data_IF_661880004167
#
_entry.id   IF_661880004167
#
_cell.length_a   1.000
_cell.length_b   1.000
_cell.length_c   1.000
_cell.angle_alpha   90.00
_cell.angle_beta   90.00
_cell.angle_gamma   90.00
#
_symmetry.space_group_name_H-M   'P 1'
#
loop_
_entity.id
_entity.type
_entity.pdbx_description
1 polymer ?
#
# COMPACT_ATOMS: atom_id res chain seq x y z
N UNK A 1 44.21 -9.25 32.28
CA UNK A 1 43.72 -9.41 30.79
C UNK A 1 42.67 -9.79 30.40
N UNK A 2 41.74 -8.96 30.52
CA UNK A 2 39.70 -9.67 30.83
C UNK A 2 39.68 -9.64 29.40
N UNK A 3 39.82 -10.66 28.75
CA UNK A 3 39.01 -11.08 27.21
C UNK A 3 37.58 -10.80 27.27
N UNK A 4 37.23 -9.47 27.31
CA UNK A 4 36.17 -9.37 25.93
C UNK A 4 35.46 -10.05 25.08
N UNK A 5 34.30 -11.05 25.50
CA UNK A 5 33.61 -11.54 24.51
C UNK A 5 32.63 -10.72 24.16
N UNK A 6 33.20 -10.77 22.84
CA UNK A 6 31.92 -10.04 22.08
C UNK A 6 31.40 -10.94 21.53
N UNK A 7 29.59 -10.64 22.17
CA UNK A 7 28.44 -11.49 21.68
C UNK A 7 28.05 -11.26 20.45
N UNK A 8 28.42 -11.06 19.09
CA UNK A 8 27.54 -10.80 18.21
C UNK A 8 26.28 -11.20 17.97
N UNK A 9 25.21 -10.78 18.55
CA UNK A 9 24.11 -10.70 18.26
C UNK A 9 24.00 -10.22 16.70
N UNK A 10 23.38 -11.62 16.24
CA UNK A 10 23.36 -11.58 14.75
C UNK A 10 21.90 -11.09 14.85
N UNK A 11 21.28 -9.83 15.02
CA UNK A 11 20.21 -9.36 14.59
C UNK A 11 19.96 -9.81 12.86
N UNK A 12 19.43 -11.30 12.80
CA UNK A 12 18.72 -11.91 11.67
C UNK A 12 17.27 -10.83 11.51
N UNK A 13 17.34 -10.01 10.46
CA UNK A 13 15.78 -9.29 10.43
C UNK A 13 14.53 -9.78 9.62
N UNK A 14 14.29 -10.44 10.55
CA UNK A 14 13.27 -11.46 10.67
C UNK A 14 11.34 -10.15 9.44
N UNK A 15 12.18 -9.35 8.84
CA UNK A 15 11.17 -8.84 8.70
C UNK A 15 10.74 -9.33 7.58
N UNK A 16 11.34 -10.66 6.55
CA UNK A 16 10.54 -11.11 5.31
C UNK A 16 10.29 -12.70 5.98
N UNK A 17 9.70 -12.87 7.02
CA UNK A 17 8.63 -13.79 6.55
C UNK A 17 7.63 -13.87 5.69
N UNK A 18 8.15 -14.23 4.67
CA UNK A 18 7.27 -14.69 3.52
C UNK A 18 5.69 -15.29 3.88
N UNK A 19 4.95 -14.66 4.05
CA UNK A 19 3.74 -15.65 4.60
C UNK A 19 3.21 -16.09 3.62
N UNK A 20 3.98 -17.53 3.67
CA UNK A 20 3.35 -18.54 2.93
C UNK A 20 2.22 -19.32 3.26
N UNK A 21 1.37 -18.72 4.00
CA UNK A 21 -0.11 -19.38 4.69
C UNK A 21 -1.43 -18.95 3.83
N UNK A 22 -1.19 -17.45 3.31
CA UNK A 22 -2.29 -16.68 3.11
C UNK A 22 -2.93 -16.17 3.94
N UNK A 23 -2.03 -15.30 5.26
CA UNK A 23 -2.69 -14.45 6.10
C UNK A 23 -2.34 -12.84 5.22
N UNK A 24 -2.87 -12.05 6.08
CA UNK A 24 -2.15 -10.67 5.14
C UNK A 24 -0.78 -10.76 5.24
N UNK A 25 -0.40 -10.19 4.60
CA UNK A 25 1.29 -9.78 4.99
C UNK A 25 1.33 -8.54 5.97
N UNK A 26 2.37 -8.92 6.76
CA UNK A 26 2.71 -8.14 8.09
C UNK A 26 2.67 -6.33 7.63
N UNK A 27 2.90 -6.07 6.30
CA UNK A 27 2.54 -4.65 6.17
C UNK A 27 1.38 -4.28 4.68
N UNK A 28 -0.17 -5.00 5.66
CA UNK A 28 -0.91 -4.83 4.91
C UNK A 28 -1.19 -3.31 4.54
N UNK A 29 -1.11 -2.23 5.33
CA UNK A 29 -0.96 -0.97 5.54
C UNK A 29 0.36 -0.83 5.15
N UNK A 30 -0.03 -0.45 3.74
CA UNK A 30 1.18 0.10 2.36
C UNK A 30 1.17 1.38 2.22
N UNK A 31 2.10 1.89 1.37
CA UNK A 31 1.77 2.98 0.78
C UNK A 31 2.29 2.80 -0.84
N UNK A 32 1.24 3.40 -1.94
CA UNK A 32 1.63 3.13 -3.11
C UNK A 32 2.15 5.25 -3.42
N UNK A 33 3.07 5.58 -4.13
CA UNK A 33 3.56 6.97 -4.36
C UNK A 33 3.87 7.02 -5.82
N UNK A 34 3.56 8.01 -6.49
CA UNK A 34 3.70 7.89 -8.10
C UNK A 34 5.11 8.18 -8.01
N UNK A 35 5.81 8.05 -8.93
CA UNK A 35 7.71 7.78 -9.05
C UNK A 35 7.95 9.09 -9.06
N UNK A 36 7.48 10.28 -10.22
CA UNK A 36 7.78 11.57 -9.85
C UNK A 36 7.59 12.60 -8.63
N UNK A 37 6.70 12.20 -8.22
CA UNK A 37 6.20 12.78 -6.49
C UNK A 37 7.07 12.17 -5.25
N UNK A 38 7.63 11.02 -5.89
CA UNK A 38 8.43 10.28 -4.59
C UNK A 38 9.31 11.28 -3.59
N UNK A 39 10.21 11.89 -4.58
CA UNK A 39 11.24 13.12 -3.51
C UNK A 39 10.74 14.10 -2.57
N UNK A 40 9.10 14.76 -2.96
CA UNK A 40 8.02 15.65 -2.38
C UNK A 40 7.84 14.98 -1.45
N UNK A 41 7.79 13.86 -1.77
CA UNK A 41 6.94 12.85 0.29
C UNK A 41 8.07 12.72 0.72
N UNK A 42 9.14 12.07 0.37
CA UNK A 42 10.32 11.79 1.09
C UNK A 42 11.28 12.43 1.25
N UNK A 43 11.54 13.67 0.70
CA UNK A 43 12.83 14.56 0.79
C UNK A 43 14.32 13.53 0.31
N UNK A 44 14.84 14.11 0.93
CA UNK A 44 16.04 12.90 0.85
C UNK A 44 16.87 12.61 2.14
N UNK A 45 17.90 12.00 1.96
CA UNK A 45 18.73 11.55 3.20
C UNK A 45 19.12 12.42 4.13
N UNK A 46 19.44 13.70 4.07
CA UNK A 46 20.40 14.49 4.50
C UNK A 46 19.04 15.79 4.87
N UNK A 47 17.77 15.66 3.88
CA UNK A 47 17.14 16.50 4.22
C UNK A 47 15.74 15.48 4.26
N UNK A 48 15.29 15.02 5.68
CA UNK A 48 14.09 14.15 5.14
C UNK A 48 12.77 14.92 5.42
N UNK A 49 11.60 14.66 4.69
CA UNK A 49 10.38 15.06 4.76
C UNK A 49 10.20 14.60 5.97
N UNK A 50 9.84 15.41 7.20
CA UNK A 50 9.82 15.40 8.58
C UNK A 50 8.30 14.76 8.52
N UNK A 51 7.35 15.43 8.01
CA UNK A 51 5.26 15.28 8.15
C UNK A 51 5.71 14.09 7.42
N UNK A 52 6.08 13.23 6.02
CA UNK A 52 5.73 12.14 6.05
C UNK A 52 6.51 11.12 6.86
N UNK A 53 7.48 11.73 7.27
CA UNK A 53 8.63 10.41 8.52
C UNK A 53 7.37 10.54 9.80
N UNK A 54 6.81 11.14 10.49
CA UNK A 54 6.10 11.42 11.66
C UNK A 54 4.66 10.64 11.18
N UNK A 55 4.11 10.37 9.91
CA UNK A 55 3.03 9.63 9.64
C UNK A 55 3.30 8.17 9.57
N UNK A 56 4.19 7.97 8.75
CA UNK A 56 5.09 6.77 8.60
C UNK A 56 5.25 6.18 9.68
N UNK A 57 5.98 6.52 10.59
CA UNK A 57 5.97 6.02 12.19
C UNK A 57 4.82 5.85 13.02
N UNK A 58 3.63 6.73 13.04
CA UNK A 58 2.77 6.47 13.42
C UNK A 58 2.03 5.36 12.89
N UNK A 59 1.79 5.07 11.73
CA UNK A 59 1.58 4.04 10.49
C UNK A 59 2.31 2.67 11.37
N UNK A 60 3.34 2.99 11.55
CA UNK A 60 4.28 1.75 11.91
C UNK A 60 4.14 1.28 13.12
N UNK A 61 3.50 2.30 13.70
CA UNK A 61 3.70 1.96 15.28
C UNK A 61 1.89 1.10 15.60
N UNK A 62 0.99 1.79 14.49
CA UNK A 62 -0.29 1.47 14.89
C UNK A 62 -0.19 -0.43 14.21
N UNK A 63 0.55 -0.68 13.27
CA UNK A 63 0.41 -1.75 12.43
C UNK A 63 1.70 -2.85 13.62
N UNK A 64 2.64 -2.52 13.83
CA UNK A 64 3.49 -3.11 14.69
C UNK A 64 4.43 -3.84 14.03
N UNK A 65 4.39 -3.26 12.48
CA UNK A 65 5.17 -3.92 11.49
C UNK A 65 5.88 -2.54 10.52
N UNK A 66 6.95 -2.75 10.17
CA UNK A 66 7.84 -1.75 9.16
C UNK A 66 6.45 -1.64 7.71
N UNK A 67 6.80 -0.52 7.39
CA UNK A 67 6.47 -0.07 6.15
C UNK A 67 6.87 -0.58 4.62
N UNK A 68 5.96 -1.06 4.00
CA UNK A 68 6.36 -1.00 2.25
C UNK A 68 5.90 0.18 1.46
N UNK A 69 6.58 0.57 0.47
CA UNK A 69 6.49 2.01 0.01
C UNK A 69 6.73 1.71 -1.69
N UNK A 70 5.45 1.35 -2.43
CA UNK A 70 5.76 1.22 -3.68
C UNK A 70 6.07 2.12 -4.13
N UNK A 71 7.35 2.56 -5.11
CA UNK A 71 7.39 4.21 -5.93
C UNK A 71 7.42 3.48 -7.48
N UNK A 72 6.58 4.07 -8.16
CA UNK A 72 5.88 3.95 -9.65
C UNK A 72 4.69 4.34 -10.42
N UNK A 73 3.54 3.72 -10.20
CA UNK A 73 2.72 4.00 -10.88
C UNK A 73 2.78 4.52 -12.47
N UNK A 74 1.88 5.35 -13.20
CA UNK A 74 1.57 5.71 -14.55
C UNK A 74 3.01 6.69 -15.02
N UNK A 75 3.71 7.68 -13.28
CA UNK A 75 4.84 8.24 -14.03
C UNK A 75 6.20 7.56 -14.34
N UNK A 76 6.25 6.41 -13.45
CA UNK A 76 7.16 5.28 -14.01
C UNK A 76 7.72 4.95 -15.79
N UNK A 77 6.41 4.86 -15.82
CA UNK A 77 6.03 3.77 -17.23
C UNK A 77 6.40 5.72 -18.24
N UNK A 78 6.52 6.47 -17.86
CA UNK A 78 6.70 7.79 -18.80
C UNK A 78 8.25 8.72 -18.21
N UNK A 79 8.52 8.02 -17.22
CA UNK A 79 10.16 9.18 -16.87
C UNK A 79 11.10 8.44 -17.71
N UNK A 80 11.71 9.50 -18.39
CA UNK A 80 12.98 9.93 -18.68
C UNK A 80 14.01 10.29 -17.52
N UNK A 81 15.01 9.67 -17.92
CA UNK A 81 16.55 9.41 -16.88
C UNK A 81 17.27 10.81 -17.74
N UNK A 82 17.89 11.93 -16.91
CA UNK A 82 18.75 13.24 -17.54
C UNK A 82 19.60 13.24 -16.49
N UNK A 83 20.77 12.60 -16.78
CA UNK A 83 22.04 12.38 -15.64
C UNK A 83 22.33 14.23 -15.76
N UNK A 84 21.91 15.17 -16.21
CA UNK A 84 22.64 16.22 -16.48
C UNK A 84 21.87 17.05 -15.40
N UNK A 85 20.54 16.38 -14.61
CA UNK A 85 19.52 17.16 -13.67
C UNK A 85 20.43 17.60 -12.45
N UNK A 86 20.47 19.05 -11.95
CA UNK A 86 20.53 19.09 -10.72
C UNK A 86 19.63 19.01 -9.67
N UNK A 87 17.78 18.83 -10.03
CA UNK A 87 16.97 18.20 -9.25
C UNK A 87 16.45 16.96 -9.45
N UNK A 88 16.09 16.33 -8.35
CA UNK A 88 15.82 15.44 -8.26
C UNK A 88 14.69 14.94 -9.59
N UNK A 89 13.48 15.31 -9.78
CA UNK A 89 12.86 15.53 -10.78
C UNK A 89 12.70 16.58 -11.79
N UNK A 90 12.24 16.78 -12.97
CA UNK A 90 11.64 17.89 -13.52
C UNK A 90 10.58 17.59 -14.61
N UNK A 91 10.08 18.65 -15.34
CA UNK A 91 8.50 18.54 -15.74
C UNK A 91 9.49 18.44 -17.45
N UNK A 92 10.28 18.70 -17.88
CA UNK A 92 10.83 18.49 -19.24
C UNK A 92 12.99 17.97 -18.73
N UNK A 93 12.96 17.35 -19.88
CA UNK A 93 14.42 17.14 -19.92
C UNK A 93 14.66 16.99 -21.63
N UNK A 94 15.07 17.76 -22.13
CA UNK A 94 14.76 17.94 -23.52
C UNK A 94 16.25 17.75 -24.62
N UNK A 95 17.20 17.78 -23.57
CA UNK A 95 18.52 17.07 -23.79
C UNK A 95 18.38 15.61 -24.00
N UNK A 96 17.73 14.86 -22.72
CA UNK A 96 17.40 13.45 -22.67
C UNK A 96 16.45 12.98 -23.53
N UNK A 97 15.53 13.80 -24.04
CA UNK A 97 14.72 13.22 -24.76
C UNK A 97 13.27 14.33 -24.59
N UNK A 98 13.56 15.44 -26.19
CA UNK A 98 12.59 16.47 -26.85
C UNK A 98 11.63 16.19 -26.66
N UNK A 99 10.80 15.37 -26.12
CA UNK A 99 9.23 14.88 -26.18
C UNK A 99 8.97 14.50 -24.19
N UNK A 100 10.10 14.21 -23.70
CA UNK A 100 9.87 14.07 -22.35
C UNK A 100 9.11 15.43 -21.03
N UNK A 101 8.15 14.86 -21.02
CA UNK A 101 7.43 15.74 -19.68
C UNK A 101 6.95 15.53 -18.17
N UNK A 102 7.88 14.34 -18.05
CA UNK A 102 8.34 13.80 -16.78
C UNK A 102 9.67 13.12 -16.55
N UNK A 103 10.40 14.05 -15.40
CA UNK A 103 11.96 13.35 -15.96
C UNK A 103 12.48 12.55 -14.44
N UNK A 104 13.53 12.12 -14.09
CA UNK A 104 14.22 12.15 -13.21
C UNK A 104 15.77 12.08 -13.11
N UNK A 105 16.26 12.70 -12.37
CA UNK A 105 17.72 12.93 -12.01
C UNK A 105 18.70 12.20 -10.92
N UNK A 106 19.77 12.42 -11.19
CA UNK A 106 20.90 11.58 -10.28
C UNK A 106 20.17 11.42 -8.66
N UNK A 107 19.96 12.63 -8.19
CA UNK A 107 19.20 13.01 -7.44
C UNK A 107 18.05 12.18 -6.67
N UNK A 108 17.45 12.03 -7.69
CA UNK A 108 15.91 10.91 -7.08
C UNK A 108 16.34 10.10 -6.25
N UNK A 109 17.32 9.19 -6.31
CA UNK A 109 17.70 8.34 -5.34
C UNK A 109 18.14 8.33 -4.53
N UNK A 110 18.16 9.90 -3.88
CA UNK A 110 18.62 10.10 -2.71
C UNK A 110 17.33 10.42 -1.76
N UNK A 111 16.43 10.04 -2.13
CA UNK A 111 15.08 9.84 -1.25
C UNK A 111 14.80 8.45 -1.24
N UNK A 112 15.39 7.26 -1.38
CA UNK A 112 15.54 5.79 -0.76
C UNK A 112 16.44 5.92 0.86
N UNK A 113 15.95 5.91 1.82
CA UNK A 113 16.05 5.95 3.31
C UNK A 113 16.13 6.93 3.57
N UNK A 114 15.11 7.65 3.22
CA UNK A 114 14.78 9.33 3.78
C UNK A 114 13.58 9.12 4.66
N UNK A 115 12.97 7.89 4.42
CA UNK A 115 11.74 7.63 5.38
C UNK A 115 11.95 6.33 6.89
N UNK A 116 11.66 6.08 7.62
CA UNK A 116 12.32 5.93 8.77
C UNK A 116 12.60 4.87 8.36
N UNK A 117 13.39 4.47 9.69
CA UNK A 117 14.47 2.83 9.58
C UNK A 117 13.57 1.82 9.51
N UNK A 118 14.06 1.12 8.70
CA UNK A 118 13.42 -0.30 8.84
C UNK A 118 12.10 -0.16 7.50
N UNK A 119 11.33 0.94 6.92
CA UNK A 119 11.18 1.29 5.87
C UNK A 119 11.34 0.15 4.14
N UNK A 120 10.93 -0.84 3.91
CA UNK A 120 11.18 -1.22 2.60
C UNK A 120 10.75 -1.07 1.23
N UNK A 121 11.02 -0.64 0.41
CA UNK A 121 10.70 -0.22 -0.85
C UNK A 121 10.41 -1.39 -2.05
N UNK A 122 9.23 -1.19 -2.86
CA UNK A 122 9.15 -1.80 -4.37
C UNK A 122 9.66 -0.59 -5.49
N UNK A 123 10.56 -0.82 -6.19
CA UNK A 123 10.64 0.14 -7.29
C UNK A 123 9.92 -0.34 -8.63
N UNK A 124 9.68 0.50 -9.07
CA UNK A 124 8.91 0.42 -10.90
C UNK A 124 9.71 1.05 -12.30
N UNK A 125 10.34 -0.03 -12.90
CA UNK A 125 11.06 0.24 -14.40
C UNK A 125 10.32 0.55 -15.20
N UNK A 126 10.60 1.49 -16.11
CA UNK A 126 9.67 1.79 -16.99
C UNK A 126 9.62 0.76 -18.23
N UNK A 127 7.89 0.10 -18.91
CA UNK A 127 8.01 -0.51 -20.13
C UNK A 127 7.39 0.01 -21.04
N UNK A 128 6.58 0.83 -20.62
CA UNK A 128 5.63 1.81 -21.77
C UNK A 128 6.73 2.49 -22.74
N UNK A 129 7.47 3.17 -22.37
CA UNK A 129 8.33 4.26 -23.21
C UNK A 129 9.43 3.61 -24.09
N UNK A 130 8.72 2.96 -25.19
CA UNK A 130 9.50 2.00 -26.32
C UNK A 130 10.15 2.83 -27.22
N UNK A 131 11.22 3.22 -26.61
CA UNK A 131 12.01 3.59 -27.49
C UNK A 131 13.73 3.73 -26.89
N UNK A 132 14.42 4.55 -28.16
CA UNK A 132 15.62 4.49 -26.92
C UNK A 132 16.15 5.76 -25.99
N UNK A 133 15.28 6.36 -25.52
CA UNK A 133 15.00 6.87 -24.19
C UNK A 133 14.56 6.21 -23.19
N UNK A 134 13.49 5.65 -23.22
CA UNK A 134 13.36 4.29 -22.37
C UNK A 134 14.24 3.35 -22.47
N UNK A 135 14.47 3.19 -22.85
CA UNK A 135 16.21 1.78 -22.68
C UNK A 135 17.04 2.12 -22.30
N UNK A 136 17.62 3.77 -22.49
CA UNK A 136 18.28 4.26 -22.10
C UNK A 136 18.45 4.31 -20.40
N UNK A 137 17.42 5.15 -20.59
CA UNK A 137 16.75 5.23 -19.06
C UNK A 137 17.11 3.73 -18.01
N UNK A 138 16.50 2.57 -18.50
CA UNK A 138 16.48 1.35 -17.49
C UNK A 138 17.83 1.06 -17.14
N UNK A 139 18.74 1.60 -18.45
CA UNK A 139 20.38 1.29 -18.18
C UNK A 139 20.98 1.85 -17.23
N UNK A 140 20.64 3.51 -17.27
CA UNK A 140 21.60 4.21 -16.73
C UNK A 140 20.88 4.01 -14.94
N UNK A 141 19.37 3.85 -14.99
CA UNK A 141 18.67 3.53 -13.60
C UNK A 141 18.59 2.16 -12.74
N UNK A 142 19.02 1.46 -13.69
CA UNK A 142 19.05 0.24 -12.65
C UNK A 142 20.51 -0.04 -11.71
N UNK A 143 22.13 0.62 -11.97
CA UNK A 143 22.82 0.49 -10.89
C UNK A 143 22.79 1.72 -9.81
N UNK A 144 21.93 2.84 -10.20
CA UNK A 144 21.62 3.83 -9.19
C UNK A 144 20.66 3.49 -8.38
N UNK A 145 19.31 2.81 -8.86
CA UNK A 145 18.09 2.07 -8.24
C UNK A 145 18.94 0.86 -7.48
N UNK A 146 19.83 0.10 -7.64
CA UNK A 146 20.27 -1.21 -6.88
C UNK A 146 21.01 -0.77 -6.05
N UNK A 147 21.84 0.74 -6.31
CA UNK A 147 22.76 1.28 -5.12
C UNK A 147 21.93 1.85 -3.99
N UNK A 148 21.14 2.34 -4.26
CA UNK A 148 20.30 3.66 -3.34
C UNK A 148 19.37 2.02 -2.46
N UNK A 149 18.80 1.28 -3.34
CA UNK A 149 17.70 0.26 -2.51
C UNK A 149 18.53 -1.10 -1.49
N UNK A 150 19.77 -1.30 -1.86
CA UNK A 150 20.82 -2.32 -0.81
C UNK A 150 20.31 -2.34 0.88
N UNK A 151 19.97 -3.59 0.91
CA UNK A 151 19.16 -3.42 2.02
C UNK A 151 18.11 -2.65 2.67
N UNK A 152 17.22 -2.15 2.08
CA UNK A 152 15.81 -1.89 2.04
C UNK A 152 14.87 -2.29 0.55
N UNK A 153 14.92 -3.08 -0.22
CA UNK A 153 14.53 -3.96 -1.40
C UNK A 153 13.46 -4.44 -0.78
N UNK A 154 11.93 -4.39 -0.87
CA UNK A 154 11.50 -5.31 -1.04
C UNK A 154 11.71 -6.28 -2.00
N UNK A 155 11.38 -5.74 -3.44
CA UNK A 155 10.75 -5.89 -4.85
C UNK A 155 11.36 -5.33 -5.73
N UNK A 156 11.35 -5.55 -7.00
CA UNK A 156 11.33 -4.75 -8.19
C UNK A 156 9.89 -5.18 -8.92
N UNK A 157 9.61 -3.80 -9.64
CA UNK A 157 8.43 -3.92 -10.64
C UNK A 157 8.67 -3.80 -11.72
N UNK A 158 8.44 -4.21 -13.19
CA UNK A 158 8.46 -3.70 -14.08
C UNK A 158 7.10 -3.68 -15.14
N UNK A 159 7.46 -2.27 -15.76
CA UNK A 159 5.69 -1.71 -16.03
C UNK A 159 4.37 -1.59 -14.95
N UNK A 160 3.48 -0.49 -15.20
CA UNK A 160 2.25 -0.45 -14.39
C UNK A 160 1.06 -0.14 -15.81
N UNK A 161 0.32 -1.12 -15.00
CA UNK A 161 -0.96 -0.91 -15.91
C UNK A 161 -1.22 -1.23 -17.42
N UNK A 162 0.00 -2.11 -17.34
CA UNK A 162 0.03 -2.58 -18.69
C UNK A 162 -0.76 -2.66 -20.13
N UNK A 163 -2.15 -3.46 -19.07
CA UNK A 163 -3.26 -3.73 -19.97
C UNK A 163 -4.32 -2.22 -20.38
N UNK A 164 -3.40 -1.33 -20.35
CA UNK A 164 -3.88 0.46 -20.42
C UNK A 164 -2.87 0.87 -21.44
N UNK A 165 -2.24 -0.02 -22.26
CA UNK A 165 -1.26 0.52 -22.91
C UNK A 165 -1.68 0.83 -24.67
N UNK A 166 -3.02 -0.26 -24.62
CA UNK A 166 -3.61 -0.32 -26.00
C UNK A 166 -3.86 0.95 -26.56
N UNK A 167 -3.69 1.20 -27.35
CA UNK A 167 -4.02 2.63 -28.44
C UNK A 167 -3.52 3.84 -27.95
N UNK A 168 -2.36 3.33 -27.05
CA UNK A 168 -1.76 4.76 -26.53
C UNK A 168 -0.23 5.18 -26.55
N UNK A 169 0.41 3.62 -25.90
CA UNK A 169 2.16 3.12 -25.63
C UNK A 169 2.30 2.04 -26.61
N UNK A 170 0.93 1.36 -27.56
CA UNK A 170 1.02 0.06 -28.01
C UNK A 170 0.12 -0.04 -28.49
N UNK A 171 0.18 -0.05 -30.18
CA UNK A 171 -1.24 -1.02 -30.95
C UNK A 171 -2.18 -0.90 -30.29
N UNK A 172 -3.56 -1.18 -31.08
CA UNK A 172 -4.53 -1.52 -30.32
C UNK A 172 -4.85 -3.10 -30.45
N UNK A 173 -4.05 -3.67 -30.77
CA UNK A 173 -4.47 -4.94 -31.24
C UNK A 173 -3.21 -6.14 -29.67
N UNK A 174 -2.71 -4.73 -28.90
CA UNK A 174 -1.94 -5.51 -28.12
C UNK A 174 -2.09 -6.47 -27.04
N UNK A 175 -1.73 -7.62 -26.66
CA UNK A 175 -2.13 -8.67 -26.24
C UNK A 175 -1.27 -9.23 -25.32
N UNK A 176 -1.68 -10.63 -24.53
CA UNK A 176 -0.69 -11.08 -23.28
C UNK A 176 0.56 -11.61 -24.09
N UNK A 177 0.54 -12.27 -24.91
CA UNK A 177 1.95 -12.74 -25.66
C UNK A 177 2.83 -11.00 -25.98
N UNK A 178 2.13 -10.38 -26.34
CA UNK A 178 3.06 -8.85 -26.76
C UNK A 178 3.43 -8.72 -25.42
N UNK A 179 3.09 -8.31 -24.42
CA UNK A 179 3.35 -8.15 -22.91
C UNK A 179 4.40 -9.23 -22.47
N UNK A 180 4.06 -10.36 -22.58
CA UNK A 180 4.84 -11.48 -22.09
C UNK A 180 6.52 -11.35 -23.00
N UNK A 181 6.46 -10.75 -24.18
CA UNK A 181 7.49 -10.92 -25.03
C UNK A 181 8.35 -9.00 -24.76
N UNK A 182 7.32 -8.05 -24.21
CA UNK A 182 8.22 -6.85 -23.24
C UNK A 182 8.11 -7.33 -22.39
N UNK A 183 7.81 -7.77 -21.63
CA UNK A 183 7.97 -8.70 -20.14
C UNK A 183 9.34 -9.39 -19.76
N UNK A 184 9.82 -10.32 -21.04
CA UNK A 184 10.67 -11.05 -21.08
C UNK A 184 11.77 -10.06 -21.68
N UNK A 185 12.17 -9.18 -22.52
CA UNK A 185 12.79 -8.32 -23.03
C UNK A 185 13.61 -7.30 -22.00
N UNK A 186 12.63 -6.60 -21.41
CA UNK A 186 12.86 -5.63 -20.48
C UNK A 186 13.97 -6.69 -18.89
N UNK A 187 13.16 -7.81 -18.89
CA UNK A 187 13.97 -8.20 -17.80
C UNK A 187 14.80 -8.75 -17.72
N UNK A 188 15.13 -9.16 -18.99
CA UNK A 188 16.61 -9.80 -19.27
C UNK A 188 18.09 -8.93 -19.59
N UNK A 189 17.11 -7.87 -19.90
CA UNK A 189 18.06 -6.13 -20.38
C UNK A 189 18.32 -5.72 -18.70
N UNK A 190 17.43 -5.65 -17.64
CA UNK A 190 17.62 -5.40 -16.28
C UNK A 190 18.51 -6.14 -15.67
N UNK A 191 17.90 -7.71 -15.65
CA UNK A 191 19.20 -8.68 -14.97
C UNK A 191 20.39 -8.51 -15.10
N UNK A 192 20.91 -8.03 -16.43
CA UNK A 192 22.22 -7.98 -17.26
C UNK A 192 23.00 -7.13 -16.70
N UNK A 193 22.27 -5.89 -16.33
CA UNK A 193 22.51 -4.45 -15.73
C UNK A 193 22.82 -4.71 -14.78
N UNK A 194 21.69 -5.45 -13.70
CA UNK A 194 21.86 -5.41 -12.18
C UNK A 194 23.07 -6.43 -11.53
N UNK A 195 22.63 -7.30 -12.62
CA UNK A 195 24.48 -8.59 -12.65
C UNK A 195 25.82 -7.53 -12.80
N UNK A 196 25.80 -6.97 -13.12
CA UNK A 196 27.16 -5.70 -13.79
C UNK A 196 27.66 -5.06 -12.12
N UNK A 197 25.92 -4.05 -12.04
CA UNK A 197 25.91 -2.81 -10.93
C UNK A 197 26.17 -3.52 -9.46
N UNK A 198 25.23 -4.51 -9.24
CA UNK A 198 24.65 -5.21 -7.84
C UNK A 198 24.75 -6.58 -7.58
N UNK A 199 25.86 -7.26 -8.12
CA UNK A 199 25.72 -8.94 -8.09
C UNK A 199 25.14 -9.36 -6.95
N UNK A 200 25.17 -9.40 -5.87
CA UNK A 200 24.60 -9.28 -4.67
C UNK A 200 23.45 -9.53 -4.32
N UNK A 201 22.87 -8.36 -5.33
CA UNK A 201 21.07 -8.18 -5.44
C UNK A 201 20.53 -9.78 -6.51
N UNK A 202 21.34 -9.88 -7.18
CA UNK A 202 20.91 -11.35 -8.86
C UNK A 202 20.41 -12.32 -7.78
N UNK A 203 20.69 -12.66 -6.59
CA UNK A 203 20.88 -13.62 -5.75
C UNK A 203 19.67 -13.80 -5.25
N UNK A 204 18.84 -12.89 -4.47
CA UNK A 204 17.58 -12.75 -4.36
C UNK A 204 16.71 -12.01 -5.03
N UNK A 205 16.43 -11.81 -6.49
CA UNK A 205 16.03 -11.39 -7.42
C UNK A 205 14.08 -11.63 -7.05
N UNK A 206 13.69 -10.69 -6.60
CA UNK A 206 12.28 -11.09 -6.85
C UNK A 206 11.35 -9.98 -7.69
N UNK A 207 9.98 -10.11 -8.11
CA UNK A 207 9.66 -9.44 -8.95
C UNK A 207 7.84 -9.35 -8.54
N UNK A 208 7.53 -8.19 -9.12
CA UNK A 208 6.04 -7.97 -8.68
C UNK A 208 5.68 -8.24 -9.91
N UNK A 209 4.82 -8.96 -10.67
CA UNK A 209 4.15 -8.78 -11.53
C UNK A 209 2.87 -10.15 -12.06
N UNK A 210 1.63 -9.91 -12.99
CA UNK A 210 1.81 -8.49 -13.96
C UNK A 210 1.33 -7.57 -12.61
N UNK A 211 1.54 -5.79 -12.77
CA UNK A 211 0.40 -4.60 -12.15
C UNK A 211 -0.44 -4.18 -12.91
N UNK A 212 -1.71 -5.04 -13.17
CA UNK A 212 -2.55 -4.56 -14.26
C UNK A 212 -3.86 -3.77 -13.64
N UNK A 213 -4.31 -3.00 -14.29
CA UNK A 213 -5.25 -2.15 -14.02
C UNK A 213 -6.27 -2.38 -13.00
N UNK A 214 -7.11 -3.73 -13.12
CA UNK A 214 -8.36 -4.06 -12.39
C UNK A 214 -8.41 -5.52 -12.26
N UNK A 215 -8.77 -6.35 -11.82
CA UNK A 215 -9.09 -7.53 -11.96
C UNK A 215 -10.33 -8.29 -13.42
N UNK A 216 -10.52 -7.37 -14.02
CA UNK A 216 -11.43 -7.02 -15.60
C UNK A 216 -10.30 -6.75 -16.44
N UNK A 217 -9.80 -6.48 -15.86
CA UNK A 217 -8.15 -5.81 -17.27
C UNK A 217 -8.20 -6.76 -18.57
N UNK A 218 -7.94 -6.06 -19.38
CA UNK A 218 -7.78 -6.77 -20.89
C UNK A 218 -6.66 -7.84 -20.98
N UNK A 219 -5.46 -7.92 -20.72
CA UNK A 219 -4.66 -8.36 -20.16
C UNK A 219 -5.05 -9.08 -19.10
N UNK A 220 -5.72 -10.67 -18.67
CA UNK A 220 -5.89 -11.32 -17.60
C UNK A 220 -5.03 -11.78 -17.03
N UNK A 221 -4.30 -11.99 -15.68
CA UNK A 221 -3.50 -12.43 -14.67
C UNK A 221 -3.10 -13.85 -14.90
N UNK A 222 -4.34 -14.66 -15.08
CA UNK A 222 -4.58 -15.76 -15.54
C UNK A 222 -3.72 -16.42 -17.02
N UNK A 223 -4.42 -15.69 -17.91
CA UNK A 223 -3.95 -15.88 -19.41
C UNK A 223 -2.28 -15.63 -19.34
N UNK A 224 -1.63 -14.63 -18.64
CA UNK A 224 -0.47 -14.56 -18.82
C UNK A 224 0.36 -15.26 -18.25
N UNK A 225 -0.33 -15.67 -17.09
CA UNK A 225 0.52 -17.17 -16.53
C UNK A 225 0.66 -18.52 -17.09
N UNK A 226 -0.67 -18.69 -18.02
CA UNK A 226 -0.85 -19.55 -18.77
C UNK A 226 -0.08 -19.36 -20.38
N UNK A 227 0.23 -18.96 -20.37
CA UNK A 227 0.58 -18.17 -21.82
C UNK A 227 2.59 -17.97 -21.69
N UNK A 228 2.86 -18.03 -20.48
CA UNK A 228 4.20 -18.07 -20.16
C UNK A 228 5.47 -19.34 -20.70
N UNK A 229 6.22 -18.96 -20.85
CA UNK A 229 7.02 -20.15 -21.45
C UNK A 229 8.34 -20.14 -20.55
N UNK A 230 8.83 -21.39 -20.71
CA UNK A 230 10.21 -21.41 -19.88
C UNK A 230 10.36 -20.41 -18.43
N UNK A 231 11.79 -20.05 -18.38
CA UNK A 231 11.73 -19.32 -17.38
C UNK A 231 11.26 -18.13 -16.71
N UNK A 232 10.51 -17.65 -17.46
CA UNK A 232 9.89 -15.85 -17.57
C UNK A 232 9.51 -15.20 -16.32
N UNK A 233 8.76 -16.33 -15.77
CA UNK A 233 8.20 -16.00 -14.71
C UNK A 233 9.07 -16.63 -12.93
N UNK A 234 10.14 -16.95 -13.39
CA UNK A 234 10.87 -17.93 -12.68
C UNK A 234 11.21 -17.07 -11.12
N UNK A 235 10.84 -15.73 -11.01
CA UNK A 235 11.43 -14.70 -10.14
C UNK A 235 10.21 -13.88 -9.91
N UNK A 236 8.90 -14.45 -10.09
CA UNK A 236 7.78 -13.30 -9.65
C UNK A 236 7.39 -14.27 -8.78
N UNK A 237 7.54 -13.44 -7.25
CA UNK A 237 6.85 -13.36 -6.07
C UNK A 237 5.53 -13.08 -5.45
N UNK A 238 4.70 -11.59 -6.36
CA UNK A 238 3.87 -11.26 -5.93
C UNK A 238 3.29 -10.43 -7.27
N UNK A 239 1.65 -10.44 -7.48
CA UNK A 239 0.82 -10.13 -8.45
C UNK A 239 0.61 -9.04 -7.79
N UNK A 240 0.26 -7.99 -8.80
CA UNK A 240 -0.59 -6.74 -8.45
C UNK A 240 -1.82 -6.53 -9.47
N UNK A 241 -2.46 -5.92 -8.58
CA UNK A 241 -3.99 -5.73 -9.25
C UNK A 241 -4.66 -4.54 -8.63
N UNK A 242 -4.48 -3.69 -9.61
CA UNK A 242 -5.00 -2.19 -9.13
C UNK A 242 -6.68 -2.23 -8.52
N UNK A 243 -6.61 -1.15 -7.81
CA UNK A 243 -8.17 -1.08 -7.45
C UNK A 243 -8.30 0.78 -7.02
N UNK A 244 -9.35 1.67 -7.73
CA UNK A 244 -9.68 2.59 -7.18
C UNK A 244 -11.04 2.64 -6.70
N UNK A 245 -11.10 3.15 -5.52
CA UNK A 245 -12.39 3.36 -4.95
C UNK A 245 -13.36 4.38 -6.04
N UNK A 246 -12.62 5.35 -6.17
CA UNK A 246 -13.45 5.80 -6.91
C UNK A 246 -12.42 7.10 -8.20
N UNK A 247 -12.29 7.58 -9.35
CA UNK A 247 -11.21 8.57 -10.07
C UNK A 247 -11.66 10.10 -9.00
N UNK A 248 -10.42 10.13 -8.76
CA UNK A 248 -10.66 11.56 -8.71
C UNK A 248 -11.06 13.12 -9.04
N UNK A 249 -11.04 12.78 -10.42
CA UNK A 249 -11.69 13.70 -10.92
C UNK A 249 -13.38 13.53 -11.92
N UNK A 250 -13.79 12.43 -11.20
CA UNK A 250 -15.21 11.68 -11.96
C UNK A 250 -16.44 13.11 -10.68
N UNK A 251 -17.41 13.28 -11.73
CA UNK A 251 -18.68 14.41 -10.97
C UNK A 251 -19.07 13.48 -9.96
N UNK A 252 -19.67 14.00 -8.69
CA UNK A 252 -19.76 13.32 -7.64
C UNK A 252 -19.42 12.25 -7.11
N UNK A 253 -17.66 12.70 -6.88
CA UNK A 253 -17.51 11.47 -5.62
C UNK A 253 -17.12 11.91 -4.66
N UNK A 254 -18.16 11.62 -3.27
CA UNK A 254 -18.51 11.90 -2.38
C UNK A 254 -17.68 10.65 -1.21
N UNK A 255 -17.72 11.05 -0.28
CA UNK A 255 -17.23 9.91 1.29
C UNK A 255 -18.52 8.94 0.82
N UNK A 256 -19.62 9.32 1.49
CA UNK A 256 -20.47 8.76 1.14
C UNK A 256 -21.13 7.78 -0.61
N UNK A 257 -20.64 8.39 -0.97
CA UNK A 257 -20.79 7.40 -2.72
C UNK A 257 -19.96 6.07 -2.31
N UNK A 258 -18.96 6.55 -1.41
CA UNK A 258 -17.80 5.84 -1.90
C UNK A 258 -17.52 4.69 -0.55
N UNK A 259 -16.36 6.05 0.18
CA UNK A 259 -15.54 5.07 1.70
C UNK A 259 -16.12 5.02 2.50
N UNK A 260 -17.78 5.81 2.63
CA UNK A 260 -18.86 5.58 3.49
C UNK A 260 -20.48 4.89 3.25
N UNK A 261 -19.81 4.02 2.09
CA UNK A 261 -20.62 3.15 1.59
C UNK A 261 -20.61 1.69 1.42
N UNK A 262 -20.98 0.57 2.15
CA UNK A 262 -20.73 -0.85 2.49
C UNK A 262 -20.66 -1.36 1.32
N UNK A 263 -22.07 -1.36 0.83
CA UNK A 263 -22.54 -1.63 -0.38
C UNK A 263 -20.97 -1.21 -1.48
N UNK A 264 -20.64 -0.06 -1.83
CA UNK A 264 -19.50 0.22 -3.05
C UNK A 264 -18.30 -0.28 -2.65
N UNK A 265 -17.74 -0.32 -1.03
CA UNK A 265 -16.41 -1.06 -1.10
C UNK A 265 -16.80 -2.70 -0.92
N UNK A 266 -17.37 -3.09 -0.79
CA UNK A 266 -17.85 -4.52 -0.82
C UNK A 266 -17.59 -4.92 -2.22
N UNK A 267 -18.25 -4.18 -3.05
CA UNK A 267 -18.64 -4.07 -4.60
C UNK A 267 -17.23 -3.89 -5.55
N UNK A 268 -16.71 -3.33 -4.66
CA UNK A 268 -14.92 -2.49 -5.76
C UNK A 268 -14.25 -4.01 -5.09
N UNK A 269 -14.12 -4.08 -3.97
CA UNK A 269 -12.94 -5.36 -3.42
C UNK A 269 -13.73 -6.91 -4.08
N UNK A 270 -15.22 -7.44 -4.61
CA UNK A 270 -15.32 -8.52 -4.58
C UNK A 270 -14.47 -8.77 -5.67
N UNK A 271 -14.06 -8.36 -6.91
CA UNK A 271 -13.40 -8.72 -8.03
C UNK A 271 -11.70 -9.20 -7.63
N UNK A 272 -11.69 -8.51 -6.19
CA UNK A 272 -9.98 -8.43 -5.66
C UNK A 272 -9.81 -10.07 -5.07
N UNK A 273 -10.91 -9.86 -4.03
CA UNK A 273 -11.38 -11.30 -3.39
C UNK A 273 -11.60 -12.75 -4.15
N UNK A 274 -12.39 -12.48 -5.39
CA UNK A 274 -12.14 -13.93 -6.27
C UNK A 274 -10.94 -13.68 -7.00
N UNK A 275 -10.05 -13.00 -7.30
CA UNK A 275 -9.31 -13.13 -8.08
C UNK A 275 -8.08 -13.58 -7.19
N UNK A 276 -7.94 -12.82 -5.77
CA UNK A 276 -7.37 -13.81 -4.37
C UNK A 276 -7.64 -15.20 -4.15
N UNK A 277 -8.65 -15.34 -4.40
CA UNK A 277 -9.54 -16.71 -4.00
C UNK A 277 -9.07 -17.75 -4.99
N UNK A 278 -8.55 -17.63 -5.99
CA UNK A 278 -8.35 -18.39 -7.62
C UNK A 278 -6.55 -18.51 -7.98
N UNK A 279 -5.82 -17.55 -6.78
CA UNK A 279 -4.98 -17.44 -6.96
C UNK A 279 -3.98 -18.16 -5.46
N UNK A 280 -4.95 -18.03 -4.93
CA UNK A 280 -4.88 -18.86 -3.31
C UNK A 280 -4.42 -20.07 -3.49
N UNK A 281 -3.18 -20.99 -3.25
CA UNK A 281 -3.19 -22.35 -2.85
C UNK A 281 -3.38 -22.27 -1.22
N UNK A 282 -4.64 -23.00 -0.77
CA UNK A 282 -5.05 -22.64 0.62
C UNK A 282 -4.02 -23.40 1.80
N UNK A 283 -3.77 -22.15 2.82
CA UNK A 283 -3.80 -22.99 4.39
C UNK A 283 -3.61 -21.67 5.19
N UNK A 284 -3.98 -20.76 5.82
CA UNK A 284 -3.65 -19.74 6.67
C UNK A 284 -4.58 -20.11 7.98
N UNK A 285 -3.61 -19.48 9.03
CA UNK A 285 -3.95 -18.92 10.38
C UNK A 285 -4.40 -17.38 10.68
N UNK A 286 -4.72 -16.93 10.02
CA UNK A 286 -5.16 -15.51 10.14
C UNK A 286 -6.74 -15.02 9.53
N UNK A 287 -7.42 -14.66 9.43
CA UNK A 287 -9.08 -15.13 9.24
C UNK A 287 -9.45 -13.78 9.62
N UNK A 288 -10.04 -12.71 8.48
CA UNK A 288 -10.85 -11.81 8.51
C UNK A 288 -12.12 -12.35 7.89
N UNK A 289 -13.27 -12.72 9.37
CA UNK A 289 -14.64 -12.23 8.70
C UNK A 289 -15.41 -11.58 9.10
N UNK A 290 -16.64 -10.99 7.83
CA UNK A 290 -17.35 -10.35 8.34
C UNK A 290 -18.47 -10.82 9.52
N UNK A 291 -18.70 -9.99 10.35
CA UNK A 291 -19.32 -9.87 11.22
C UNK A 291 -21.22 -9.49 11.03
N UNK A 292 -21.98 -10.33 11.49
CA UNK A 292 -23.58 -10.06 11.25
C UNK A 292 -23.79 -8.96 12.17
N UNK A 293 -24.09 -7.63 12.51
CA UNK A 293 -24.28 -6.78 13.55
C UNK A 293 -25.46 -6.25 13.77
N UNK A 294 -26.98 -7.17 12.45
CA UNK A 294 -27.94 -6.95 12.42
C UNK A 294 -28.12 -5.15 11.89
N UNK A 295 -29.21 -4.90 11.04
CA UNK A 295 -29.46 -3.59 10.62
C UNK A 295 -29.74 -3.32 9.04
N UNK A 296 -28.86 -2.50 8.95
CA UNK A 296 -28.64 -2.32 7.55
C UNK A 296 -27.42 -2.77 6.83
N UNK A 297 -27.13 -3.59 6.35
CA UNK A 297 -25.84 -4.34 5.85
C UNK A 297 -25.24 -2.85 5.40
N UNK A 298 -25.94 -2.18 4.12
CA UNK A 298 -25.18 -1.26 3.59
C UNK A 298 -24.66 0.13 4.27
N UNK A 299 -25.05 0.40 5.29
CA UNK A 299 -24.70 1.17 6.51
C UNK A 299 -23.71 0.66 7.65
N UNK A 300 -24.04 -0.49 8.15
CA UNK A 300 -23.60 -1.33 8.98
C UNK A 300 -22.45 -2.58 8.39
N UNK A 301 -20.74 -2.07 8.85
CA UNK A 301 -19.86 -2.88 8.87
C UNK A 301 -19.20 -3.46 9.53
N UNK A 302 -19.17 -5.21 9.88
CA UNK A 302 -18.55 -5.72 11.00
C UNK A 302 -17.52 -6.51 10.41
N UNK A 303 -16.26 -6.17 11.22
CA UNK A 303 -15.47 -7.22 10.65
C UNK A 303 -14.23 -8.23 11.76
N UNK A 304 -14.12 -9.56 12.09
CA UNK A 304 -13.33 -9.82 12.79
C UNK A 304 -12.48 -10.92 12.55
N UNK A 305 -10.98 -10.28 13.10
CA UNK A 305 -9.71 -10.90 12.78
C UNK A 305 -9.69 -11.75 13.90
N UNK A 306 -9.55 -13.40 13.17
CA UNK A 306 -9.39 -14.40 13.99
C UNK A 306 -8.02 -14.84 13.85
N UNK A 307 -6.71 -15.56 15.04
CA UNK A 307 -5.55 -16.13 14.82
C UNK A 307 -5.95 -17.69 15.64
N UNK A 308 -5.33 -18.25 15.01
CA UNK A 308 -5.60 -19.88 15.26
C UNK A 308 -6.88 -20.17 15.95
N UNK A 309 -8.31 -19.10 15.59
CA UNK A 309 -9.52 -19.46 15.57
C UNK A 309 -10.21 -18.69 16.80
N UNK A 310 -9.34 -17.85 17.35
CA UNK A 310 -9.56 -17.05 18.49
C UNK A 310 -10.09 -15.42 17.51
N UNK A 311 -10.85 -15.01 18.20
CA UNK A 311 -11.36 -13.91 17.86
C UNK A 311 -10.25 -12.88 18.78
N UNK A 312 -9.11 -12.11 17.86
CA UNK A 312 -8.50 -10.92 18.65
C UNK A 312 -8.79 -9.45 18.24
N UNK A 313 -9.29 -8.74 17.86
CA UNK A 313 -10.05 -7.52 16.65
C UNK A 313 -11.02 -7.72 15.94
N UNK A 314 -11.90 -6.82 16.30
CA UNK A 314 -13.22 -6.23 15.75
C UNK A 314 -13.10 -4.86 15.68
N UNK A 315 -13.42 -4.56 14.01
CA UNK A 315 -13.75 -3.32 13.86
C UNK A 315 -15.51 -3.09 13.22
N UNK A 316 -15.76 -2.24 13.53
CA UNK A 316 -16.91 -1.61 13.43
C UNK A 316 -16.88 -0.96 12.63
N UNK A 317 -18.06 -0.49 11.75
CA UNK A 317 -18.20 0.90 10.90
C UNK A 317 -19.62 1.70 10.78
N UNK A 318 -20.07 2.31 11.46
CA UNK A 318 -21.15 3.47 11.31
C UNK A 318 -21.18 4.20 9.85
N UNK A 319 -21.23 3.56 8.99
CA UNK A 319 -21.12 4.05 7.48
C UNK A 319 -22.52 5.49 7.02
N UNK A 320 -23.63 5.70 8.12
CA UNK A 320 -24.52 6.76 8.21
C UNK A 320 -23.66 8.11 7.94
N UNK A 321 -24.03 9.09 6.83
CA UNK A 321 -23.19 10.58 6.99
C UNK A 321 -23.59 11.27 7.90
N UNK A 322 -22.64 11.80 9.04
CA UNK A 322 -22.91 12.93 9.49
C UNK A 322 -21.92 14.04 8.78
N UNK A 323 -22.38 15.43 9.43
CA UNK A 323 -21.43 17.00 8.92
C UNK A 323 -21.83 17.44 9.72
N UNK A 324 -21.25 18.09 10.63
CA UNK A 324 -21.15 19.16 11.40
C UNK A 324 -21.70 20.36 11.24
N UNK A 325 -21.67 21.03 9.87
CA UNK A 325 -22.44 21.71 8.80
C UNK A 325 -23.64 21.77 8.86
N UNK A 326 -24.36 20.07 9.16
CA UNK A 326 -25.70 20.19 8.55
C UNK A 326 -26.64 20.81 9.45
N UNK A 327 -26.47 21.22 11.06
CA UNK A 327 -26.80 21.39 11.83
C UNK A 327 -27.85 20.61 12.39
N UNK A 328 -27.66 19.69 12.30
CA UNK A 328 -28.36 18.14 12.71
C UNK A 328 -27.28 17.79 14.25
N UNK A 329 -28.01 17.29 15.23
CA UNK A 329 -27.15 16.46 16.19
C UNK A 329 -26.71 15.17 15.60
N UNK A 330 -25.67 14.80 15.81
CA UNK A 330 -24.67 13.34 15.39
C UNK A 330 -25.42 12.16 16.15
N UNK A 331 -26.09 11.36 15.41
CA UNK A 331 -26.68 10.07 15.61
C UNK A 331 -26.02 9.12 15.94
N UNK A 332 -26.45 8.13 17.27
CA UNK A 332 -25.33 7.04 16.99
C UNK A 332 -25.53 5.71 16.83
N UNK A 333 -25.45 4.54 16.87
CA UNK A 333 -26.19 2.88 16.73
C UNK A 333 -25.25 2.62 18.02
N UNK A 334 -26.48 1.93 18.80
CA UNK A 334 -25.18 0.54 19.44
C UNK A 334 -25.39 -0.97 19.00
N UNK A 335 -23.96 -1.39 19.27
CA UNK A 335 -23.60 -2.99 18.01
C UNK A 335 -23.48 -3.54 19.06
N UNK A 336 -23.68 -4.78 19.36
CA UNK A 336 -23.61 -5.82 19.96
C UNK A 336 -22.92 -7.48 19.12
N UNK A 337 -21.79 -7.58 19.78
CA UNK A 337 -20.94 -8.91 19.08
C UNK A 337 -21.09 -10.04 20.17
N UNK A 338 -20.97 -11.02 19.41
CA UNK A 338 -20.63 -12.28 20.50
C UNK A 338 -18.90 -12.11 20.43
N UNK A 339 -18.46 -12.71 21.91
CA UNK A 339 -16.84 -12.72 21.62
C UNK A 339 -17.04 -13.65 23.30
N UNK A 340 -15.80 -13.57 23.55
CA UNK A 340 -15.68 -14.51 24.80
C UNK A 340 -16.47 -14.06 26.11
N UNK A 341 -16.76 -14.84 26.95
CA UNK A 341 -18.02 -14.31 28.17
C UNK A 341 -16.46 -13.91 29.25
N UNK A 342 -17.45 -12.28 29.49
CA UNK A 342 -16.56 -11.58 31.02
C UNK A 342 -14.87 -11.32 29.65
N UNK A 343 -14.96 -10.78 28.37
CA UNK A 343 -13.29 -10.88 28.32
C UNK A 343 -12.86 -9.55 28.21
N UNK A 344 -12.27 -8.78 28.58
CA UNK A 344 -11.91 -6.85 28.41
C UNK A 344 -10.99 -6.65 26.87
N UNK A 345 -11.34 -5.51 26.85
CA UNK A 345 -11.54 -4.88 24.89
C UNK A 345 -11.48 -3.17 25.36
N UNK A 346 -10.61 -2.95 24.58
CA UNK A 346 -9.89 -1.75 24.48
C UNK A 346 -10.69 -1.06 23.28
N UNK A 347 -11.03 -0.11 23.28
CA UNK A 347 -11.85 0.55 22.27
C UNK A 347 -10.90 1.61 21.73
N UNK A 348 -10.58 1.56 20.10
CA UNK A 348 -9.72 2.80 19.51
C UNK A 348 -10.62 3.28 18.26
N UNK A 349 -11.34 4.72 18.54
CA UNK A 349 -12.01 5.41 17.61
C UNK A 349 -11.25 5.89 16.45
N UNK A 350 -11.75 5.94 15.47
CA UNK A 350 -11.48 6.71 13.99
C UNK A 350 -12.73 7.52 13.73
N UNK A 351 -12.72 9.02 14.05
CA UNK A 351 -13.33 10.41 14.04
C UNK A 351 -13.25 11.42 13.56
N UNK A 352 -14.14 12.34 12.90
CA UNK A 352 -13.74 13.61 12.72
C UNK A 352 -15.33 14.35 12.71
N UNK A 353 -15.14 15.66 12.71
CA UNK A 353 -16.65 16.20 12.88
C UNK A 353 -17.40 16.01 12.24
N UNK A 354 -17.15 15.92 10.72
CA UNK A 354 -17.81 15.06 9.60
C UNK A 354 -17.06 14.23 8.97
N UNK A 355 -18.08 13.48 7.93
CA UNK A 355 -17.59 12.61 7.40
C UNK A 355 -16.88 13.20 6.22
N UNK A 356 -17.13 14.67 5.62
CA UNK A 356 -16.29 15.29 4.28
C UNK A 356 -14.70 16.06 5.11
N UNK A 357 -14.60 16.01 6.27
CA UNK A 357 -13.35 16.98 7.05
C UNK A 357 -12.59 16.67 6.48
N UNK A 358 -11.45 17.35 6.41
CA UNK A 358 -9.66 17.20 5.89
C UNK A 358 -9.01 17.12 7.17
N UNK A 359 -9.53 17.78 8.33
CA UNK A 359 -9.12 17.66 9.46
C UNK A 359 -9.66 18.11 11.08
N UNK A 360 -9.00 17.82 12.00
CA UNK A 360 -9.86 17.14 13.22
C UNK A 360 -9.86 15.87 13.27
N UNK A 361 -9.23 15.32 12.55
CA UNK A 361 -9.94 13.36 12.34
C UNK A 361 -8.99 13.14 13.09
N UNK A 362 -9.28 12.07 14.27
CA UNK A 362 -8.91 11.75 15.41
C UNK A 362 -8.73 9.92 15.01
N UNK A 363 -7.42 9.52 15.29
CA UNK A 363 -7.83 8.15 16.33
C UNK A 363 -7.48 8.01 17.12
N UNK A 364 -7.95 7.07 18.09
CA UNK A 364 -7.90 6.94 19.47
C UNK A 364 -7.60 7.90 20.57
N UNK A 365 -8.17 8.95 19.71
CA UNK A 365 -7.87 10.54 20.15
C UNK A 365 -6.75 11.41 19.92
N UNK A 366 -6.01 10.95 18.97
CA UNK A 366 -4.73 11.62 18.37
C UNK A 366 -5.35 11.80 17.27
N UNK A 367 -4.99 13.58 17.11
CA UNK A 367 -5.13 13.94 16.02
C UNK A 367 -3.43 14.16 15.14
N UNK A 368 -3.08 14.66 13.71
CA UNK A 368 -2.04 13.84 13.30
C UNK A 368 -2.09 15.05 11.61
N UNK A 369 -2.52 16.52 12.24
CA UNK A 369 -2.46 17.90 11.60
C UNK A 369 -0.99 18.37 11.26
N UNK A 370 -1.12 18.89 10.41
CA UNK A 370 -0.03 19.87 9.46
C UNK A 370 0.28 20.51 10.33
N UNK A 371 -0.30 21.51 11.40
CA UNK A 371 0.36 22.14 12.58
C UNK A 371 0.98 21.62 13.64
N UNK A 372 0.80 20.19 13.35
CA UNK A 372 2.10 19.39 14.41
C UNK A 372 2.79 18.45 13.86
N UNK A 373 3.42 18.90 12.34
CA UNK A 373 4.04 18.23 11.35
C UNK A 373 3.80 16.91 11.16
N UNK A 374 2.74 16.06 11.78
CA UNK A 374 2.19 14.56 11.37
C UNK A 374 1.97 14.13 12.83
N UNK A 375 3.05 14.86 13.45
CA UNK A 375 3.02 14.02 15.09
C UNK A 375 1.88 13.53 15.87
N UNK A 376 1.69 12.88 16.99
CA UNK A 376 0.75 12.86 17.47
C UNK A 376 -0.04 13.92 18.08
N UNK A 377 -0.70 14.34 18.35
CA UNK A 377 -1.53 15.30 19.19
C UNK A 377 -2.91 15.05 20.19
N UNK A 378 -2.57 14.87 21.13
CA UNK A 378 -3.50 14.05 21.77
C UNK A 378 -4.92 15.57 21.98
N UNK A 379 -5.93 15.10 21.84
CA UNK A 379 -7.01 15.97 21.37
C UNK A 379 -7.96 15.44 23.10
N UNK A 380 -7.52 16.21 24.20
CA UNK A 380 -8.39 15.74 25.65
C UNK A 380 -9.79 15.51 25.72
N UNK A 381 -10.93 16.47 24.63
CA UNK A 381 -12.20 16.49 24.08
C UNK A 381 -12.07 14.94 23.50
N UNK A 382 -11.73 14.08 23.25
CA UNK A 382 -12.05 12.69 22.26
C UNK A 382 -11.78 11.32 23.68
N UNK A 383 -11.93 10.43 23.40
CA UNK A 383 -12.03 9.05 24.34
C UNK A 383 -10.68 8.79 24.07
N UNK A 384 -10.03 8.09 24.71
CA UNK A 384 -8.72 6.72 24.00
C UNK A 384 -8.72 5.68 25.22
N UNK A 385 -8.34 4.35 24.42
CA UNK A 385 -8.08 2.88 25.35
C UNK A 385 -9.52 2.86 26.17
N UNK A 386 -10.48 3.25 25.52
CA UNK A 386 -11.80 3.08 26.58
C UNK A 386 -11.89 1.91 26.95
N UNK A 387 -12.43 1.21 27.72
CA UNK A 387 -12.11 -0.59 28.11
C UNK A 387 -13.84 -0.76 28.47
N UNK A 388 -14.16 -1.86 27.50
CA UNK A 388 -14.98 -2.79 27.57
C UNK A 388 -15.46 -3.81 28.09
N UNK A 389 -16.35 -4.43 28.51
CA UNK A 389 -16.26 -5.94 29.34
C UNK A 389 -17.53 -6.51 28.76
N UNK A 390 -16.95 -7.31 28.27
CA UNK A 390 -18.55 -8.44 27.67
C UNK A 390 -19.19 -9.02 28.98
N UNK A 391 -20.47 -9.45 29.03
CA UNK A 391 -21.60 -9.82 29.88
C UNK A 391 -20.89 -11.47 30.35
N UNK A 392 -21.41 -12.10 31.15
CA UNK A 392 -21.43 -13.77 31.81
C UNK A 392 -22.01 -14.30 29.99
N UNK A 393 -22.93 -14.00 29.33
CA UNK A 393 -23.12 -14.60 28.00
C UNK A 393 -22.24 -13.67 26.76
N UNK A 394 -21.04 -13.70 27.39
CA UNK A 394 -20.08 -13.31 25.79
C UNK A 394 -21.10 -11.80 25.09
N UNK A 395 -22.09 -10.95 25.57
CA UNK A 395 -22.29 -9.97 25.06
C UNK A 395 -21.74 -8.73 25.20
N UNK A 396 -20.83 -8.19 24.06
CA UNK A 396 -20.25 -7.24 23.95
C UNK A 396 -20.86 -5.68 23.31
N UNK A 397 -20.98 -4.83 23.94
CA UNK A 397 -21.52 -3.75 23.76
C UNK A 397 -21.00 -2.48 23.42
N UNK A 398 -20.97 -2.14 22.34
CA UNK A 398 -20.28 -0.51 21.62
C UNK A 398 -21.27 0.48 20.84
N UNK A 399 -21.30 1.26 21.43
CA UNK A 399 -21.78 2.77 20.64
C UNK A 399 -20.94 3.40 19.87
N UNK A 400 -21.41 3.46 18.37
CA UNK A 400 -20.42 4.14 17.67
C UNK A 400 -21.40 5.22 16.97
N UNK A 401 -20.79 5.97 16.73
CA UNK A 401 -21.17 7.68 15.86
C UNK A 401 -21.40 7.79 14.75
N UNK A 402 -22.58 8.19 13.83
CA UNK A 402 -22.79 8.16 12.56
C UNK A 402 -21.49 8.89 11.91
N UNK A 403 -20.82 8.84 11.13
CA UNK A 403 -19.04 8.88 10.58
C UNK A 403 -18.29 8.14 11.33
N UNK A 404 -18.21 7.13 12.03
CA UNK A 404 -17.39 7.07 13.34
C UNK A 404 -16.74 5.90 12.66
N UNK A 405 -15.84 4.84 12.97
CA UNK A 405 -15.59 3.88 13.10
C UNK A 405 -14.88 3.43 14.42
N UNK A 406 -14.26 2.10 14.50
CA UNK A 406 -14.21 1.68 15.98
C UNK A 406 -13.29 0.12 15.79
N UNK A 407 -12.20 0.28 16.57
CA UNK A 407 -11.43 -0.70 16.63
C UNK A 407 -11.39 -1.38 17.90
N UNK A 408 -11.95 -2.80 18.31
CA UNK A 408 -12.24 -3.30 19.61
C UNK A 408 -11.01 -4.21 19.76
N UNK A 409 -9.91 -3.99 20.55
CA UNK A 409 -8.85 -5.08 20.81
C UNK A 409 -8.80 -6.04 21.89
N UNK A 410 -8.62 -7.28 21.94
CA UNK A 410 -9.13 -8.02 23.07
C UNK A 410 -7.98 -7.39 24.11
N UNK A 411 -7.94 -7.46 25.21
CA UNK A 411 -6.74 -6.98 25.97
C UNK A 411 -7.05 -8.20 27.24
#
# INVERSE_FOLDING_TARGET
MVKSLVLAVAIVPSVMAINTDGGLYSSFVSLSIELIGFPDWAGSRSNANEYSNNLIESLVSAQGSPMVVRVGGNSADRAIYDETLTTPTASSCPKADPGAYQCIGPKFFDSYGAFPQGTLYSHNFNVATWNSSGFHTLEATVPLACNALRGQLALYEIGNEPDLYNGKRRDSDYNVHDYLADWTNTTGRFESYLQAACPDMVKNLQYMFPSVSSPGSRLRVPDMYKAATGDSLKHVTQVSVHNYMAGATQPGVTLQATLMNHTAVARSIAGHLAAGTFLANSSSALQVKTLDLGGRADLDSGYGTYVEGRLERIAILNLREYDSSSGKGRGMKEYAVKVEPSSHWTVKRLSAPGARDKTGVTFNGFAYEAETMGKPKRVDSRPSNEQLKANKCGKLVVKVADSEAVVLVQS
#
